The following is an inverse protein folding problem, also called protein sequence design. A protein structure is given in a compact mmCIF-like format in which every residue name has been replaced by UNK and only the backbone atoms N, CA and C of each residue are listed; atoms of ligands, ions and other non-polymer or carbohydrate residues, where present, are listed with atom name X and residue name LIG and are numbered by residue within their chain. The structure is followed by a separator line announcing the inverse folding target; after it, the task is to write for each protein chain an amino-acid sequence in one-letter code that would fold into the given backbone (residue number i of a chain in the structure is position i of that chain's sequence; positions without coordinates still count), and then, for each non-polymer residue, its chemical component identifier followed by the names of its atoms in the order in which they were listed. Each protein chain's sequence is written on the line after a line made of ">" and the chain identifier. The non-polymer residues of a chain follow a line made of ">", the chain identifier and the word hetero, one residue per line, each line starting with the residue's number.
data_IF_889339185645
#
_entry.id   IF_889339185645
#
_cell.length_a   1.000
_cell.length_b   1.000
_cell.length_c   1.000
_cell.angle_alpha   90.00
_cell.angle_beta   90.00
_cell.angle_gamma   90.00
#
_symmetry.space_group_name_H-M   'P 1'
#
loop_
_entity.id
_entity.type
_entity.pdbx_description
1 polymer ?
#
# COMPACT_ATOMS: atom_id res chain seq x y z
N UNK A 1 -21.37 -6.46 -11.02
CA UNK A 1 -20.38 -7.06 -10.53
C UNK A 1 -20.26 -6.68 -8.99
N UNK A 2 -20.75 -7.48 -7.67
CA UNK A 2 -20.04 -6.76 -6.57
C UNK A 2 -18.88 -6.91 -6.35
N UNK A 3 -18.16 -5.94 -6.28
CA UNK A 3 -16.82 -5.65 -6.09
C UNK A 3 -16.76 -6.00 -4.67
N UNK A 4 -16.56 -7.46 -4.29
CA UNK A 4 -15.99 -7.59 -2.50
C UNK A 4 -14.76 -7.18 -2.05
N UNK A 5 -14.73 -6.85 -1.06
CA UNK A 5 -13.79 -6.64 0.10
C UNK A 5 -12.79 -7.65 0.09
N UNK A 6 -11.78 -7.85 0.43
CA UNK A 6 -10.21 -8.80 0.53
C UNK A 6 -10.89 -9.69 1.73
N UNK A 7 -11.42 -8.86 3.19
CA UNK A 7 -12.23 -9.69 4.26
C UNK A 7 -13.52 -10.43 3.80
N UNK A 8 -14.16 -9.70 3.00
CA UNK A 8 -15.58 -11.04 2.47
C UNK A 8 -14.75 -12.03 1.55
N UNK A 9 -13.75 -11.95 1.04
CA UNK A 9 -13.45 -13.05 -0.21
C UNK A 9 -12.73 -14.41 0.49
N UNK A 10 -11.74 -13.68 1.90
CA UNK A 10 -11.73 -14.32 2.66
C UNK A 10 -12.23 -15.37 3.34
N UNK A 11 -13.41 -14.82 4.08
CA UNK A 11 -14.71 -15.16 4.62
C UNK A 11 -15.35 -16.23 4.12
N UNK A 12 -15.71 -15.80 2.74
CA UNK A 12 -16.68 -16.08 1.89
C UNK A 12 -16.22 -17.51 1.58
N UNK A 13 -14.29 -17.76 0.95
CA UNK A 13 -14.04 -19.06 0.61
C UNK A 13 -13.67 -20.14 1.74
N UNK A 14 -12.89 -19.55 3.22
CA UNK A 14 -12.80 -20.56 4.11
C UNK A 14 -14.58 -21.30 4.84
N UNK A 15 -15.22 -20.20 4.83
CA UNK A 15 -16.45 -20.56 5.43
C UNK A 15 -17.25 -21.41 4.40
N UNK A 16 -17.56 -21.36 3.48
CA UNK A 16 -17.85 -22.19 1.96
C UNK A 16 -17.06 -23.48 1.94
N UNK A 17 -15.47 -23.62 1.99
CA UNK A 17 -15.09 -24.95 2.53
C UNK A 17 -15.20 -25.51 4.03
N UNK A 18 -15.71 -24.99 5.03
CA UNK A 18 -15.91 -25.34 6.21
C UNK A 18 -17.19 -26.45 6.03
N UNK A 19 -18.07 -24.94 5.25
CA UNK A 19 -19.38 -25.48 5.07
C UNK A 19 -19.79 -26.99 4.69
N UNK A 20 -18.40 -27.16 3.91
CA UNK A 20 -18.74 -28.20 3.03
C UNK A 20 -18.51 -29.73 3.85
N UNK A 21 -16.94 -29.45 4.79
CA UNK A 21 -16.42 -30.75 5.53
C UNK A 21 -17.64 -30.84 6.46
N UNK A 22 -18.35 -29.91 7.21
CA UNK A 22 -19.06 -30.15 8.32
C UNK A 22 -20.40 -30.31 8.02
N UNK A 23 -21.12 -30.20 6.91
CA UNK A 23 -22.07 -31.03 6.22
C UNK A 23 -21.88 -32.32 5.96
N UNK A 24 -20.56 -32.78 4.82
CA UNK A 24 -20.27 -34.13 4.33
C UNK A 24 -20.15 -34.95 6.22
N UNK A 25 -19.88 -34.49 6.64
CA UNK A 25 -19.13 -35.26 7.91
C UNK A 25 -20.79 -35.40 8.93
N UNK A 26 -21.79 -34.22 8.63
CA UNK A 26 -23.33 -34.62 9.73
C UNK A 26 -24.12 -35.71 8.99
N UNK A 27 -23.68 -35.65 7.65
CA UNK A 27 -24.55 -36.03 6.43
C UNK A 27 -24.07 -38.12 6.87
N UNK A 28 -22.74 -37.97 6.96
CA UNK A 28 -21.89 -39.45 7.01
C UNK A 28 -22.47 -40.32 8.47
N UNK A 29 -22.53 -39.04 9.41
CA UNK A 29 -22.80 -39.78 11.03
C UNK A 29 -23.86 -40.15 11.19
N UNK A 30 -24.95 -39.27 10.32
CA UNK A 30 -26.19 -39.61 9.93
C UNK A 30 -26.86 -40.77 9.80
N UNK A 31 -26.41 -40.62 8.74
CA UNK A 31 -26.30 -41.93 7.53
C UNK A 31 -25.90 -43.61 8.60
N UNK A 32 -24.82 -43.53 8.89
CA UNK A 32 -24.40 -44.29 9.94
C UNK A 32 -24.97 -44.87 11.06
N UNK A 33 -25.49 -43.81 11.57
CA UNK A 33 -26.49 -44.56 13.09
C UNK A 33 -27.32 -44.33 12.50
N UNK A 34 -28.21 -43.96 11.31
CA UNK A 34 -29.72 -44.28 10.71
C UNK A 34 -29.27 -45.77 10.48
N UNK A 35 -28.14 -46.27 9.62
CA UNK A 35 -28.44 -47.59 9.36
C UNK A 35 -27.59 -48.55 10.50
N UNK A 36 -26.86 -48.54 11.48
CA UNK A 36 -26.58 -49.24 12.66
C UNK A 36 -28.18 -49.45 12.99
N UNK A 37 -29.25 -48.42 13.26
CA UNK A 37 -29.87 -49.01 13.96
C UNK A 37 -31.48 -49.67 13.09
N UNK A 38 -31.50 -49.29 11.71
CA UNK A 38 -31.98 -50.89 10.46
C UNK A 38 -31.59 -51.62 11.13
N UNK A 39 -29.83 -52.02 10.63
CA UNK A 39 -29.18 -53.08 11.25
C UNK A 39 -29.66 -53.97 12.39
N UNK A 40 -29.62 -53.33 13.62
CA UNK A 40 -29.57 -54.09 14.72
C UNK A 40 -31.13 -54.60 14.57
N UNK A 41 -32.17 -53.65 14.08
CA UNK A 41 -33.40 -53.79 14.38
C UNK A 41 -33.61 -55.34 13.12
N UNK A 42 -33.22 -55.20 12.56
CA UNK A 42 -33.19 -56.52 11.18
C UNK A 42 -32.51 -57.81 12.17
N UNK A 43 -31.43 -57.96 13.16
CA UNK A 43 -30.55 -58.55 13.50
C UNK A 43 -31.60 -59.02 15.09
N UNK A 44 -32.22 -58.17 15.62
CA UNK A 44 -32.92 -58.15 16.26
C UNK A 44 -34.23 -59.19 16.14
N UNK A 45 -34.86 -59.06 15.05
CA UNK A 45 -35.93 -59.61 14.36
C UNK A 45 -35.50 -60.96 13.96
N UNK A 46 -34.45 -61.24 13.30
CA UNK A 46 -33.66 -62.26 12.97
C UNK A 46 -33.34 -63.29 13.75
N UNK A 47 -33.12 -63.04 14.60
CA UNK A 47 -33.23 -63.82 16.48
C UNK A 47 -34.39 -64.11 16.80
N UNK A 48 -35.01 -63.19 16.77
CA UNK A 48 -36.96 -63.61 17.45
C UNK A 48 -37.56 -64.64 16.53
N UNK A 49 -37.52 -64.16 15.11
CA UNK A 49 -37.86 -64.98 14.10
C UNK A 49 -36.97 -66.57 14.33
N UNK A 50 -35.62 -66.97 14.67
CA UNK A 50 -35.01 -68.46 14.48
C UNK A 50 -35.43 -68.87 16.00
N UNK A 51 -35.65 -68.36 16.77
CA UNK A 51 -35.89 -69.24 18.14
C UNK A 51 -37.22 -69.09 18.20
N UNK A 52 -38.34 -68.48 17.75
CA UNK A 52 -39.32 -68.59 17.50
C UNK A 52 -40.14 -69.64 16.72
N UNK A 53 -39.66 -69.54 15.77
CA UNK A 53 -39.99 -70.72 14.77
C UNK A 53 -40.17 -72.37 15.19
N UNK A 54 -38.85 -73.07 15.20
CA UNK A 54 -38.58 -74.20 15.96
C UNK A 54 -39.31 -74.34 16.96
N UNK A 55 -39.52 -73.56 17.50
CA UNK A 55 -40.84 -73.68 18.90
C UNK A 55 -41.87 -73.98 18.56
N UNK A 56 -42.56 -73.55 17.53
CA UNK A 56 -43.88 -73.97 17.02
C UNK A 56 -44.43 -75.28 16.60
N UNK A 57 -44.64 -76.10 16.99
CA UNK A 57 -45.30 -77.51 17.10
C UNK A 57 -46.07 -77.69 15.45
N UNK A 58 -45.55 -78.13 14.82
CA UNK A 58 -46.06 -78.03 13.31
C UNK A 58 -47.22 -79.20 13.07
N UNK A 59 -47.01 -80.39 14.23
CA UNK A 59 -48.20 -80.97 13.70
C UNK A 59 -49.66 -80.90 14.23
N UNK A 60 -49.26 -79.94 15.65
CA UNK A 60 -50.51 -78.95 15.90
C UNK A 60 -50.68 -77.97 15.36
N UNK A 61 -49.67 -77.21 15.01
CA UNK A 61 -50.00 -76.09 13.80
C UNK A 61 -51.13 -76.94 12.61
N UNK A 62 -50.89 -78.35 11.80
CA UNK A 62 -51.89 -78.87 10.80
C UNK A 62 -53.17 -78.83 11.17
N UNK A 63 -52.89 -79.35 12.52
CA UNK A 63 -54.47 -79.55 12.84
C UNK A 63 -55.23 -78.62 13.20
N UNK A 64 -54.75 -77.15 13.13
CA UNK A 64 -55.74 -76.27 13.60
C UNK A 64 -56.33 -75.77 11.97
N UNK A 65 -57.63 -76.16 11.99
CA UNK A 65 -58.20 -76.04 10.45
C UNK A 65 -59.41 -74.70 10.71
N UNK A 66 -60.11 -74.72 11.73
CA UNK A 66 -61.51 -73.92 11.80
C UNK A 66 -61.16 -73.35 13.22
N UNK A 67 -62.02 -72.05 12.94
CA UNK A 67 -62.60 -71.38 14.22
C UNK A 67 -63.03 -72.27 15.79
N UNK A 68 -63.29 -73.27 15.34
CA UNK A 68 -64.55 -74.17 16.76
C UNK A 68 -62.63 -74.67 17.29
N UNK A 69 -61.52 -74.56 16.58
CA UNK A 69 -60.36 -75.52 17.09
C UNK A 69 -59.58 -74.67 18.20
N UNK A 70 -59.67 -73.34 18.20
CA UNK A 70 -59.46 -72.25 19.18
C UNK A 70 -59.42 -73.20 21.20
N UNK A 71 -60.45 -73.70 21.45
CA UNK A 71 -60.40 -74.20 22.73
C UNK A 71 -59.86 -75.68 22.57
N UNK A 72 -59.33 -76.48 21.25
CA UNK A 72 -58.30 -77.59 21.87
C UNK A 72 -57.18 -77.38 22.55
N UNK A 73 -56.20 -78.57 22.87
CA UNK A 73 -54.91 -78.48 22.85
C UNK A 73 -54.08 -77.74 22.73
N UNK A 74 -53.89 -78.29 21.28
CA UNK A 74 -52.76 -78.25 20.31
C UNK A 74 -52.87 -76.99 19.86
N UNK A 75 -54.23 -76.20 19.71
CA UNK A 75 -53.92 -74.57 19.74
C UNK A 75 -53.42 -74.01 20.99
N UNK A 76 -54.16 -73.84 21.94
CA UNK A 76 -53.62 -73.88 23.22
C UNK A 76 -52.30 -73.43 23.55
N UNK A 77 -51.29 -74.76 23.30
CA UNK A 77 -49.84 -74.74 23.29
C UNK A 77 -49.24 -74.12 22.67
N UNK A 78 -49.43 -73.96 21.25
CA UNK A 78 -48.56 -72.62 20.33
C UNK A 78 -49.24 -71.81 20.62
N UNK A 79 -50.00 -71.32 20.99
CA UNK A 79 -50.50 -69.98 21.33
C UNK A 79 -50.02 -69.38 22.49
N UNK A 80 -49.92 -70.67 23.76
CA UNK A 80 -48.97 -70.24 24.95
C UNK A 80 -47.59 -69.73 24.31
N UNK A 81 -46.80 -70.19 23.43
CA UNK A 81 -45.30 -70.28 22.97
C UNK A 81 -45.53 -68.58 22.66
N UNK A 82 -46.09 -68.31 21.33
CA UNK A 82 -46.17 -66.94 20.72
C UNK A 82 -46.62 -65.80 22.19
N UNK A 83 -47.34 -66.00 23.14
CA UNK A 83 -47.87 -65.37 24.07
C UNK A 83 -46.35 -65.40 25.20
N UNK A 84 -45.32 -66.13 25.07
CA UNK A 84 -44.59 -65.86 26.24
C UNK A 84 -43.43 -65.27 25.37
N UNK A 85 -43.31 -65.26 23.86
CA UNK A 85 -42.13 -64.73 23.11
C UNK A 85 -43.04 -63.31 23.35
N UNK A 86 -43.64 -62.63 23.02
CA UNK A 86 -44.26 -61.46 23.04
C UNK A 86 -43.78 -60.97 24.57
N UNK A 87 -44.35 -61.52 25.46
CA UNK A 87 -44.33 -61.14 27.26
C UNK A 87 -42.86 -60.59 27.50
N UNK A 88 -41.67 -61.46 26.67
CA UNK A 88 -39.95 -61.01 26.87
C UNK A 88 -39.81 -60.52 25.98
N UNK A 89 -40.52 -59.75 24.46
CA UNK A 89 -40.87 -58.56 23.90
C UNK A 89 -41.41 -57.90 23.51
N UNK A 90 -41.61 -56.63 24.23
CA UNK A 90 -42.22 -55.78 24.32
C UNK A 90 -42.70 -54.62 22.79
N UNK A 91 -41.20 -54.95 21.96
CA UNK A 91 -41.53 -54.28 20.83
C UNK A 91 -42.19 -55.29 19.84
N UNK A 92 -42.47 -56.41 20.46
CA UNK A 92 -43.52 -57.13 19.15
C UNK A 92 -44.74 -56.40 19.18
N UNK A 93 -45.61 -56.10 18.61
CA UNK A 93 -46.56 -55.73 17.95
C UNK A 93 -47.33 -56.96 17.71
N UNK A 94 -47.50 -57.82 16.89
CA UNK A 94 -47.85 -58.84 16.57
C UNK A 94 -46.99 -59.76 16.28
N UNK A 95 -47.85 -61.04 16.57
CA UNK A 95 -47.17 -62.14 16.18
C UNK A 95 -47.68 -63.36 15.53
N UNK A 96 -48.04 -63.78 14.64
CA UNK A 96 -48.87 -64.69 13.98
C UNK A 96 -48.51 -65.94 12.96
N UNK A 97 -49.44 -67.44 13.16
CA UNK A 97 -48.67 -67.67 11.91
C UNK A 97 -49.81 -68.16 10.80
N UNK A 98 -49.12 -67.77 9.55
CA UNK A 98 -49.94 -68.96 8.28
C UNK A 98 -49.56 -69.64 7.94
N UNK A 99 -50.96 -70.27 6.87
CA UNK A 99 -51.08 -71.42 6.06
C UNK A 99 -51.44 -71.11 4.62
N UNK A 100 -50.81 -71.46 3.93
CA UNK A 100 -50.79 -71.59 2.81
C UNK A 100 -52.08 -72.65 1.80
N UNK A 101 -52.80 -71.92 2.06
CA UNK A 101 -54.08 -72.68 0.73
C UNK A 101 -54.03 -73.45 0.05
N UNK A 102 -55.23 -74.33 -0.61
CA UNK A 102 -54.59 -74.56 -2.15
C UNK A 102 -54.92 -73.86 -3.08
N UNK A 103 -55.90 -72.75 -2.86
CA UNK A 103 -56.11 -71.51 -3.72
C UNK A 103 -54.81 -70.30 -4.00
N UNK A 104 -53.58 -70.91 -3.41
CA UNK A 104 -52.34 -69.44 -2.94
C UNK A 104 -52.84 -68.87 -2.01
N UNK A 105 -53.88 -68.59 -1.86
CA UNK A 105 -54.00 -67.51 -0.65
C UNK A 105 -53.22 -68.31 1.03
N UNK A 106 -53.23 -66.96 1.71
CA UNK A 106 -52.62 -67.05 3.08
C UNK A 106 -53.88 -67.05 4.05
N UNK A 107 -53.48 -68.53 4.88
CA UNK A 107 -54.86 -68.34 5.81
C UNK A 107 -54.25 -67.82 7.40
N UNK A 108 -54.85 -67.43 8.31
CA UNK A 108 -54.49 -67.26 9.93
C UNK A 108 -55.08 -68.43 10.53
N UNK A 109 -53.59 -69.10 10.90
CA UNK A 109 -53.75 -69.86 12.12
C UNK A 109 -53.79 -69.91 13.85
N UNK A 110 -52.40 -68.81 13.81
CA UNK A 110 -52.29 -68.51 15.31
C UNK A 110 -52.23 -66.89 15.00
N UNK A 111 -52.98 -66.37 16.24
CA UNK A 111 -53.00 -64.54 16.02
C UNK A 111 -52.63 -64.06 17.47
N UNK A 112 -51.83 -63.58 17.68
CA UNK A 112 -51.61 -62.84 18.86
C UNK A 112 -51.09 -61.59 18.89
N UNK A 113 -51.72 -60.33 18.72
CA UNK A 113 -52.12 -58.74 19.58
C UNK A 113 -51.95 -58.14 20.54
N UNK A 114 -51.36 -57.43 21.25
CA UNK A 114 -51.32 -56.84 22.31
C UNK A 114 -51.90 -55.96 22.27
N UNK A 115 -51.52 -55.12 21.41
CA UNK A 115 -52.24 -54.03 21.05
C UNK A 115 -53.43 -54.06 20.17
N UNK A 116 -54.04 -55.26 19.61
CA UNK A 116 -55.00 -55.13 18.88
C UNK A 116 -56.43 -55.27 19.26
N UNK A 117 -57.56 -54.72 19.34
CA UNK A 117 -58.76 -55.64 19.88
C UNK A 117 -59.53 -56.53 18.87
N UNK A 118 -59.07 -56.26 18.07
CA UNK A 118 -59.35 -57.03 16.46
C UNK A 118 -58.97 -58.14 16.69
N UNK A 119 -60.09 -59.47 16.35
CA UNK A 119 -59.92 -60.40 16.58
C UNK A 119 -59.70 -61.50 15.18
N UNK A 120 -59.05 -61.74 14.73
CA UNK A 120 -58.97 -62.54 13.78
C UNK A 120 -59.25 -63.81 13.68
N UNK A 121 -60.10 -64.35 12.42
CA UNK A 121 -60.43 -65.95 12.64
C UNK A 121 -59.08 -66.94 12.45
N UNK A 122 -59.57 -68.07 12.72
CA UNK A 122 -58.96 -69.08 12.24
C UNK A 122 -59.11 -69.41 10.94
N UNK A 123 -58.51 -69.53 9.86
CA UNK A 123 -59.20 -69.46 8.99
C UNK A 123 -59.20 -68.71 7.65
N UNK A 124 -59.12 -67.32 8.14
CA UNK A 124 -59.34 -65.88 7.32
C UNK A 124 -58.38 -65.90 6.58
N UNK A 125 -58.50 -64.80 5.40
CA UNK A 125 -57.45 -64.91 4.58
C UNK A 125 -56.86 -63.67 4.81
N UNK A 126 -55.76 -63.80 4.51
CA UNK A 126 -54.65 -62.61 4.87
C UNK A 126 -54.90 -61.63 3.22
N UNK A 127 -55.78 -60.35 3.89
CA UNK A 127 -55.87 -59.74 2.76
C UNK A 127 -55.17 -58.28 1.90
N UNK A 128 -54.11 -58.29 2.73
CA UNK A 128 -52.94 -57.74 2.22
C UNK A 128 -51.43 -57.98 2.52
N UNK A 129 -50.82 -58.15 1.53
CA UNK A 129 -49.59 -59.40 1.72
C UNK A 129 -48.41 -58.19 1.46
N UNK A 130 -47.69 -58.21 2.24
CA UNK A 130 -46.20 -57.78 2.03
C UNK A 130 -45.45 -58.33 0.42
N UNK A 131 -44.52 -57.52 0.54
CA UNK A 131 -43.92 -57.65 -0.52
C UNK A 131 -43.01 -59.31 -0.75
N UNK A 132 -42.58 -59.18 0.51
CA UNK A 132 -41.75 -60.53 0.25
C UNK A 132 -42.74 -61.52 0.33
N UNK A 133 -43.93 -61.69 1.58
CA UNK A 133 -45.03 -62.98 0.81
C UNK A 133 -46.06 -62.75 0.32
N UNK A 134 -46.40 -61.66 -0.54
CA UNK A 134 -46.44 -61.55 -1.79
C UNK A 134 -46.03 -62.72 -2.90
N UNK A 135 -44.67 -62.16 -2.90
CA UNK A 135 -43.19 -63.11 -4.00
C UNK A 135 -42.89 -64.26 -3.41
N UNK A 136 -42.67 -64.75 -1.76
CA UNK A 136 -41.78 -65.96 -1.74
C UNK A 136 -43.25 -66.70 -0.48
N UNK A 137 -44.11 -66.46 -0.70
CA UNK A 137 -45.06 -67.67 0.47
C UNK A 137 -44.97 -68.85 0.18
N UNK A 138 -45.05 -69.38 -0.73
CA UNK A 138 -45.27 -70.75 -0.97
C UNK A 138 -43.81 -71.28 -1.32
N UNK A 139 -42.84 -70.68 -1.33
CA UNK A 139 -41.18 -71.12 -1.57
C UNK A 139 -40.39 -70.99 -0.09
N UNK A 140 -40.56 -70.21 0.55
CA UNK A 140 -40.45 -69.54 1.88
C UNK A 140 -39.32 -70.64 2.32
N UNK A 141 -37.93 -70.93 1.94
CA UNK A 141 -36.94 -71.66 2.93
C UNK A 141 -36.10 -71.48 4.17
N UNK A 142 -36.34 -70.26 3.94
CA UNK A 142 -35.49 -69.42 5.34
C UNK A 142 -36.13 -68.30 5.74
N UNK A 143 -35.29 -67.80 6.60
CA UNK A 143 -35.46 -66.43 7.20
C UNK A 143 -35.98 -65.17 6.43
N UNK A 144 -36.78 -64.19 6.14
CA UNK A 144 -36.39 -63.25 5.34
C UNK A 144 -37.55 -61.94 6.16
N UNK A 145 -36.85 -61.03 6.09
CA UNK A 145 -37.17 -59.80 7.14
C UNK A 145 -37.45 -58.59 5.33
N UNK A 146 -38.73 -57.85 5.98
CA UNK A 146 -38.59 -56.81 4.50
C UNK A 146 -37.64 -55.79 5.01
N UNK A 147 -37.43 -55.18 3.59
CA UNK A 147 -36.73 -53.99 3.49
C UNK A 147 -36.98 -52.88 3.96
N UNK A 148 -38.05 -52.54 3.63
CA UNK A 148 -38.59 -51.39 3.89
C UNK A 148 -39.47 -50.94 5.49
N UNK A 149 -39.93 -50.39 6.13
CA UNK A 149 -40.54 -50.20 7.64
C UNK A 149 -42.06 -49.85 6.43
N UNK A 150 -42.97 -50.82 6.52
CA UNK A 150 -44.59 -50.72 6.24
C UNK A 150 -45.13 -50.33 7.34
N UNK A 151 -46.61 -50.00 6.69
CA UNK A 151 -47.83 -49.74 7.73
C UNK A 151 -48.55 -50.81 7.69
N UNK A 152 -48.73 -50.99 9.00
CA UNK A 152 -49.53 -52.25 9.55
C UNK A 152 -51.10 -51.89 9.08
N UNK A 153 -52.39 -53.03 9.07
CA UNK A 153 -53.77 -52.56 8.80
C UNK A 153 -54.17 -51.60 9.63
N UNK A 154 -53.37 -51.68 11.36
CA UNK A 154 -53.89 -50.51 12.30
C UNK A 154 -53.38 -49.41 11.80
N UNK A 155 -52.64 -49.23 10.91
CA UNK A 155 -51.60 -47.82 10.43
C UNK A 155 -50.38 -47.64 11.62
N UNK A 156 -49.92 -48.69 12.05
CA UNK A 156 -48.61 -48.52 13.03
C UNK A 156 -47.57 -49.04 11.51
N UNK A 157 -46.27 -47.96 12.33
CA UNK A 157 -44.84 -48.41 11.46
C UNK A 157 -44.29 -49.71 11.82
N UNK A 158 -44.17 -50.61 11.11
CA UNK A 158 -43.63 -51.71 11.73
C UNK A 158 -42.75 -52.60 10.80
N UNK A 159 -41.69 -53.33 11.28
CA UNK A 159 -40.75 -54.01 10.31
C UNK A 159 -41.51 -55.46 10.56
N UNK A 160 -41.95 -56.46 9.52
CA UNK A 160 -42.11 -57.49 9.46
C UNK A 160 -41.04 -58.50 9.28
N UNK A 161 -41.08 -59.59 9.94
CA UNK A 161 -40.32 -60.57 9.60
C UNK A 161 -40.98 -62.18 9.64
N UNK A 162 -40.41 -62.97 8.66
CA UNK A 162 -40.71 -64.11 8.53
C UNK A 162 -39.90 -65.48 8.55
N UNK A 163 -40.28 -66.51 8.54
CA UNK A 163 -39.66 -67.92 9.27
C UNK A 163 -40.86 -68.93 8.78
N UNK A 164 -40.02 -70.01 8.46
CA UNK A 164 -41.01 -71.33 7.83
C UNK A 164 -40.77 -71.93 8.98
N UNK A 165 -42.10 -72.48 9.22
CA UNK A 165 -42.11 -73.66 10.23
C UNK A 165 -42.65 -74.62 9.38
N UNK A 166 -41.21 -75.71 9.83
CA UNK A 166 -41.54 -77.09 8.82
C UNK A 166 -41.87 -77.99 9.61
N UNK A 167 -42.21 -79.26 8.64
CA UNK A 167 -42.99 -80.75 9.66
C UNK A 167 -41.16 -81.55 9.80
N UNK A 168 -41.71 -82.44 9.99
CA UNK A 168 -40.40 -83.06 10.52
C UNK A 168 -39.99 -83.88 9.22
N UNK A 169 -40.01 -83.66 8.40
CA UNK A 169 -39.37 -84.00 6.69
C UNK A 169 -38.90 -83.16 6.37
N UNK A 170 -39.19 -81.80 6.27
CA UNK A 170 -38.26 -80.27 6.58
C UNK A 170 -39.72 -79.47 5.62
N UNK A 171 -40.68 -79.82 4.69
CA UNK A 171 -41.78 -79.48 4.12
C UNK A 171 -42.37 -78.36 4.51
N UNK A 172 -42.47 -77.26 3.93
CA UNK A 172 -43.46 -76.08 4.66
C UNK A 172 -44.95 -76.41 4.73
N UNK A 173 -45.12 -76.27 5.81
CA UNK A 173 -46.56 -76.47 7.06
C UNK A 173 -46.79 -75.18 7.02
N UNK A 174 -46.13 -74.50 7.32
CA UNK A 174 -46.41 -72.67 7.58
C UNK A 174 -45.66 -72.01 7.63
N UNK A 175 -46.06 -70.80 8.04
CA UNK A 175 -45.35 -69.45 7.91
C UNK A 175 -45.20 -68.33 9.12
N UNK A 176 -44.22 -68.61 10.17
CA UNK A 176 -44.14 -67.40 11.53
C UNK A 176 -43.95 -66.43 10.72
N UNK A 177 -44.80 -65.27 11.14
CA UNK A 177 -44.89 -63.66 11.05
C UNK A 177 -44.79 -63.20 12.23
N UNK A 178 -43.22 -62.37 12.39
CA UNK A 178 -43.24 -60.98 13.54
C UNK A 178 -43.71 -59.88 13.18
N UNK A 179 -44.50 -58.91 13.88
CA UNK A 179 -44.31 -57.93 13.45
C UNK A 179 -43.54 -56.88 14.79
N UNK A 180 -42.72 -56.50 14.14
CA UNK A 180 -41.75 -55.49 15.21
C UNK A 180 -42.29 -53.97 15.33
N UNK A 181 -42.14 -53.09 16.15
CA UNK A 181 -42.74 -52.04 16.40
C UNK A 181 -41.48 -51.06 16.04
N UNK A 182 -41.53 -50.41 14.96
CA UNK A 182 -40.54 -49.33 14.32
C UNK A 182 -40.64 -47.99 14.99
N UNK A 183 -41.58 -47.68 15.56
CA UNK A 183 -42.61 -46.11 15.22
C UNK A 183 -41.29 -45.92 16.52
N UNK A 184 -40.55 -46.12 17.18
CA UNK A 184 -39.39 -45.53 18.25
C UNK A 184 -38.51 -45.47 17.37
N UNK A 185 -38.16 -45.92 16.46
CA UNK A 185 -36.90 -45.48 15.18
C UNK A 185 -37.37 -44.61 14.56
N UNK A 186 -38.13 -44.81 13.75
CA UNK A 186 -38.84 -43.43 12.65
C UNK A 186 -38.84 -41.97 13.22
N UNK A 187 -39.07 -42.02 14.37
CA UNK A 187 -39.17 -41.12 15.13
C UNK A 187 -37.77 -40.57 15.81
N UNK A 188 -36.81 -41.67 15.87
CA UNK A 188 -35.40 -41.32 16.24
C UNK A 188 -34.73 -40.88 15.20
N UNK A 189 -35.01 -41.60 13.76
CA UNK A 189 -34.44 -40.66 12.61
C UNK A 189 -34.80 -39.34 12.33
N UNK A 190 -36.28 -39.24 12.47
CA UNK A 190 -36.26 -37.58 12.12
C UNK A 190 -35.66 -36.90 13.44
N UNK A 191 -35.92 -37.12 15.00
CA UNK A 191 -35.03 -36.10 15.31
C UNK A 191 -33.47 -36.49 15.49
N UNK A 192 -32.97 -37.36 14.87
CA UNK A 192 -31.59 -37.42 14.41
C UNK A 192 -30.94 -36.26 13.09
N UNK A 193 -32.38 -36.22 12.17
CA UNK A 193 -31.87 -35.51 11.08
C UNK A 193 -31.96 -33.88 11.54
N UNK A 194 -33.05 -33.82 12.43
CA UNK A 194 -33.44 -32.10 13.05
C UNK A 194 -32.03 -31.89 13.94
N UNK A 195 -31.75 -32.55 14.86
CA UNK A 195 -30.23 -32.48 15.42
C UNK A 195 -28.94 -32.74 14.39
N UNK A 196 -28.82 -33.06 13.77
CA UNK A 196 -27.77 -33.01 12.74
C UNK A 196 -27.76 -32.06 11.67
N UNK A 197 -29.03 -31.25 11.62
CA UNK A 197 -29.43 -30.20 10.80
C UNK A 197 -28.82 -29.19 11.71
N UNK A 198 -29.39 -28.76 12.86
CA UNK A 198 -29.60 -27.62 13.70
C UNK A 198 -27.66 -27.75 14.19
N UNK A 199 -27.09 -28.97 14.51
CA UNK A 199 -25.40 -28.95 14.50
C UNK A 199 -24.75 -28.01 13.68
N UNK A 200 -25.02 -28.45 12.15
CA UNK A 200 -24.86 -28.20 10.76
C UNK A 200 -25.11 -26.61 10.74
N UNK A 201 -25.93 -26.33 11.32
CA UNK A 201 -26.04 -24.63 11.49
C UNK A 201 -25.75 -24.03 12.21
N UNK A 202 -25.61 -24.79 13.77
CA UNK A 202 -24.41 -23.91 14.52
C UNK A 202 -23.44 -23.62 14.21
N UNK A 203 -22.77 -24.95 13.75
CA UNK A 203 -21.09 -25.11 13.48
C UNK A 203 -20.94 -23.68 12.01
N UNK A 204 -22.03 -24.17 11.19
CA UNK A 204 -21.67 -22.96 9.96
C UNK A 204 -21.84 -21.49 10.75
N UNK A 205 -22.71 -20.90 11.48
CA UNK A 205 -23.08 -20.28 12.08
C UNK A 205 -21.46 -19.33 12.88
N UNK A 206 -21.16 -20.56 13.88
CA UNK A 206 -19.65 -20.35 14.36
C UNK A 206 -18.94 -19.92 13.40
N UNK A 207 -18.47 -20.77 12.78
CA UNK A 207 -17.00 -20.76 11.32
C UNK A 207 -17.73 -19.56 11.08
N UNK A 208 -18.47 -18.77 10.71
CA UNK A 208 -18.85 -17.36 9.71
C UNK A 208 -18.25 -16.27 10.73
N UNK A 209 -18.37 -16.48 11.94
CA UNK A 209 -17.97 -15.50 13.15
C UNK A 209 -17.17 -15.63 13.16
N UNK A 210 -16.12 -17.15 13.54
CA UNK A 210 -14.74 -16.94 13.62
C UNK A 210 -13.88 -16.63 13.02
N UNK A 211 -14.05 -16.69 11.65
CA UNK A 211 -13.32 -16.69 10.22
C UNK A 211 -13.63 -15.18 10.27
N UNK A 212 -14.55 -14.59 10.62
CA UNK A 212 -15.10 -12.90 10.02
C UNK A 212 -13.77 -12.00 10.90
N UNK A 213 -14.04 -12.50 12.56
CA UNK A 213 -13.40 -12.22 13.55
C UNK A 213 -11.52 -11.88 13.41
N UNK A 214 -11.25 -13.36 13.27
CA UNK A 214 -10.15 -13.24 12.70
C UNK A 214 -9.41 -12.81 11.23
N UNK A 215 -10.01 -13.37 10.32
CA UNK A 215 -9.43 -12.20 9.18
C UNK A 215 -9.63 -10.41 9.23
N UNK A 216 -10.09 -9.91 9.93
CA UNK A 216 -10.65 -8.66 10.60
C UNK A 216 -9.11 -8.25 11.37
N UNK A 217 -9.05 -8.89 12.36
CA UNK A 217 -7.96 -9.14 13.43
C UNK A 217 -6.42 -8.94 12.82
N UNK A 218 -6.29 -10.26 11.89
CA UNK A 218 -4.76 -10.55 11.38
C UNK A 218 -4.39 -10.28 9.99
N UNK A 219 -5.68 -9.44 9.37
CA UNK A 219 -5.73 -9.44 8.17
C UNK A 219 -5.84 -7.93 7.56
N UNK A 220 -7.68 -8.01 7.66
CA UNK A 220 -7.57 -6.13 7.21
C UNK A 220 -7.39 -4.87 8.57
N UNK A 221 -7.36 -5.32 9.76
CA UNK A 221 -7.33 -3.63 9.95
C UNK A 221 -5.33 -3.76 10.14
N UNK A 222 -4.52 -4.03 10.12
CA UNK A 222 -3.35 -3.99 10.16
C UNK A 222 -3.09 -3.23 8.38
N UNK A 223 -3.39 -4.39 7.59
CA UNK A 223 -3.66 -3.39 6.14
C UNK A 223 -4.07 -2.36 5.67
N UNK A 224 -4.81 -2.10 6.45
CA UNK A 224 -5.83 -1.17 6.66
C UNK A 224 -4.76 0.18 7.55
N UNK A 225 -4.28 0.39 8.65
CA UNK A 225 -3.29 0.82 9.24
C UNK A 225 -2.21 1.09 8.55
N UNK A 226 -1.49 0.13 7.42
CA UNK A 226 -0.12 0.19 6.89
C UNK A 226 -0.81 1.29 5.57
N UNK A 227 -1.98 1.04 4.96
CA UNK A 227 -2.24 1.99 3.65
C UNK A 227 -2.27 3.41 4.53
N UNK A 228 -3.10 3.94 5.81
CA UNK A 228 -3.59 5.11 6.14
C UNK A 228 -2.17 5.61 6.55
N UNK A 229 -1.18 5.14 6.92
CA UNK A 229 0.56 5.12 7.42
C UNK A 229 0.83 5.97 6.21
N UNK A 230 0.51 5.06 5.27
CA UNK A 230 1.28 5.46 3.96
C UNK A 230 0.66 6.62 3.64
N UNK A 231 -0.82 6.71 3.34
CA UNK A 231 -1.04 8.26 2.73
C UNK A 231 -0.58 9.34 3.57
N UNK A 232 -0.73 9.19 5.28
CA UNK A 232 -0.03 10.23 5.82
C UNK A 232 1.99 10.37 6.00
N UNK A 233 2.35 9.47 5.13
CA UNK A 233 3.28 9.22 5.20
C UNK A 233 3.47 10.57 3.60
N UNK A 234 2.61 9.88 2.49
CA UNK A 234 2.65 10.81 1.34
C UNK A 234 2.49 12.42 1.37
N UNK A 235 1.27 12.78 2.74
CA UNK A 235 0.81 13.99 2.79
C UNK A 235 1.58 15.14 3.24
N UNK A 236 3.03 14.13 3.84
CA UNK A 236 3.89 15.04 4.96
C UNK A 236 4.23 14.56 6.08
N UNK A 237 2.76 13.99 6.17
CA UNK A 237 3.41 13.37 8.30
C UNK A 237 4.89 12.75 8.12
N UNK A 238 5.67 12.68 8.51
CA UNK A 238 6.77 12.23 8.25
C UNK A 238 7.70 11.63 10.00
N UNK A 239 6.09 11.53 10.77
CA UNK A 239 6.45 10.81 11.96
C UNK A 239 5.80 9.42 12.28
N UNK A 240 5.16 8.72 10.72
CA UNK A 240 4.25 7.27 11.03
C UNK A 240 5.41 6.08 11.48
N UNK A 241 4.78 5.92 12.33
CA UNK A 241 5.49 4.55 12.57
C UNK A 241 4.43 3.55 12.73
N UNK A 242 5.10 1.86 12.15
CA UNK A 242 3.85 1.02 12.37
C UNK A 242 4.32 -0.07 13.65
N UNK A 243 3.29 -0.60 14.27
CA UNK A 243 3.63 -1.63 14.92
C UNK A 243 4.24 -2.62 14.34
N UNK A 244 5.16 -3.41 14.97
CA UNK A 244 6.43 -4.73 14.36
C UNK A 244 6.09 -5.82 15.32
N UNK A 245 4.91 -5.82 16.11
CA UNK A 245 4.86 -7.25 16.83
C UNK A 245 4.77 -8.63 16.17
N UNK A 246 4.10 -8.20 14.98
CA UNK A 246 4.00 -9.60 14.23
C UNK A 246 5.30 -10.04 13.32
N UNK A 247 5.37 -11.27 13.81
CA UNK A 247 6.44 -12.12 13.05
C UNK A 247 6.05 -12.21 11.39
N UNK A 248 5.34 -12.57 10.76
CA UNK A 248 4.72 -12.67 9.61
C UNK A 248 4.81 -11.50 9.01
N UNK A 249 4.48 -11.49 7.59
CA UNK A 249 5.10 -10.96 6.24
C UNK A 249 4.50 -9.93 6.01
N UNK A 250 3.54 -9.45 7.01
CA UNK A 250 2.81 -8.80 7.36
C UNK A 250 3.71 -6.78 8.36
N UNK A 251 3.98 -8.25 10.01
CA UNK A 251 5.24 -7.67 10.17
C UNK A 251 6.68 -7.25 9.54
N UNK A 252 6.95 -7.91 8.80
CA UNK A 252 7.92 -8.03 8.00
C UNK A 252 8.21 -6.39 6.72
N UNK A 253 6.90 -6.16 6.44
CA UNK A 253 6.18 -5.13 5.51
C UNK A 253 6.23 -4.00 6.80
N UNK A 254 5.87 -4.24 7.68
CA UNK A 254 5.67 -2.74 8.68
C UNK A 254 7.05 -2.36 9.26
N UNK A 255 8.20 -3.29 9.11
CA UNK A 255 9.59 -2.79 9.34
C UNK A 255 10.09 -2.34 8.11
N UNK A 256 9.71 -2.54 7.27
CA UNK A 256 9.88 -1.88 5.77
C UNK A 256 9.40 -1.17 5.42
N UNK A 257 8.24 -0.77 6.23
CA UNK A 257 7.87 0.65 6.01
C UNK A 257 8.80 1.68 6.75
N UNK A 258 8.66 1.64 7.85
CA UNK A 258 9.05 2.28 8.92
C UNK A 258 10.86 2.50 8.74
N UNK A 259 11.48 1.55 8.02
CA UNK A 259 12.47 1.85 7.41
C UNK A 259 12.63 2.71 6.30
N UNK A 260 12.01 2.43 5.37
CA UNK A 260 11.46 3.66 4.31
C UNK A 260 11.31 4.92 4.85
N UNK A 261 9.88 5.04 5.55
CA UNK A 261 9.70 6.05 6.33
C UNK A 261 10.86 6.95 7.00
N UNK A 262 11.92 6.78 7.69
CA UNK A 262 12.89 7.03 8.61
C UNK A 262 14.29 7.63 7.49
N UNK A 263 14.30 6.81 6.17
CA UNK A 263 15.09 7.08 5.41
C UNK A 263 14.79 8.41 4.55
N UNK A 264 13.61 8.42 4.16
CA UNK A 264 12.75 9.57 3.52
C UNK A 264 13.01 11.01 4.58
N UNK A 265 12.61 10.65 5.72
CA UNK A 265 12.65 11.80 6.82
C UNK A 265 14.14 12.48 7.12
N UNK A 266 15.28 11.10 6.80
CA UNK A 266 16.95 11.63 6.89
C UNK A 266 16.86 12.87 5.79
N UNK A 267 16.30 12.36 4.64
CA UNK A 267 16.76 12.67 2.83
C UNK A 267 16.55 13.76 3.17
N UNK A 268 14.91 14.12 3.70
CA UNK A 268 14.11 15.85 3.94
C UNK A 268 15.34 16.76 4.88
N UNK A 269 15.71 15.98 5.70
CA UNK A 269 16.46 17.08 6.89
C UNK A 269 17.81 17.09 6.02
N UNK A 270 18.33 16.50 5.35
CA UNK A 270 19.72 17.00 4.64
C UNK A 270 19.45 17.96 3.37
N UNK A 271 18.07 17.98 3.05
CA UNK A 271 17.76 18.81 2.05
C UNK A 271 17.37 19.96 2.24
N UNK A 272 16.94 20.32 3.86
CA UNK A 272 16.52 21.63 3.89
C UNK A 272 18.20 21.67 5.02
N UNK A 273 19.03 21.07 5.05
CA UNK A 273 20.86 21.64 6.01
C UNK A 273 21.12 22.19 4.53
N UNK A 274 21.30 21.48 3.41
CA UNK A 274 21.87 21.74 1.93
C UNK A 274 20.92 23.26 1.43
N UNK A 275 19.68 23.46 1.42
CA UNK A 275 19.35 24.72 1.07
C UNK A 275 19.89 25.60 1.66
N UNK A 276 19.84 25.52 3.36
CA UNK A 276 20.41 26.89 4.28
C UNK A 276 21.34 27.20 3.98
N UNK A 277 22.90 26.19 3.59
CA UNK A 277 24.00 26.12 3.40
C UNK A 277 23.98 26.94 2.15
N UNK A 278 23.86 26.48 1.11
CA UNK A 278 23.48 26.62 -0.52
C UNK A 278 23.00 28.28 -0.62
N UNK A 279 21.93 28.96 0.08
CA UNK A 279 21.72 30.37 0.70
C UNK A 279 22.67 30.66 1.15
N UNK A 280 23.09 30.52 2.02
CA UNK A 280 24.14 31.19 3.05
C UNK A 280 25.60 31.49 1.66
N UNK A 281 25.87 31.11 1.34
CA UNK A 281 26.88 30.35 0.24
C UNK A 281 26.85 31.44 -0.95
N UNK A 282 25.76 31.39 -1.29
CA UNK A 282 24.91 32.27 -2.64
C UNK A 282 25.47 33.76 -2.23
N UNK A 283 24.51 34.07 -0.18
CA UNK A 283 24.97 35.26 0.13
C UNK A 283 26.13 35.92 -0.17
N UNK A 284 27.34 35.09 0.64
CA UNK A 284 28.73 35.34 0.96
C UNK A 284 28.98 35.62 -0.53
N UNK A 285 29.10 34.65 -1.71
CA UNK A 285 29.32 35.07 -2.88
C UNK A 285 29.34 36.53 -3.43
N UNK A 286 28.00 36.47 -3.54
CA UNK A 286 27.04 37.94 -3.64
C UNK A 286 27.70 39.15 -3.37
N UNK A 287 28.19 38.99 -1.82
CA UNK A 287 28.79 40.05 -1.29
C UNK A 287 30.42 40.44 -1.62
N UNK A 288 30.87 39.08 -2.00
CA UNK A 288 32.37 39.21 -2.32
C UNK A 288 32.60 39.56 -3.64
N UNK A 289 31.48 39.38 -4.36
CA UNK A 289 31.28 39.93 -5.87
C UNK A 289 31.07 41.04 -5.80
N UNK A 290 30.24 42.16 -5.29
CA UNK A 290 30.06 42.76 -4.93
C UNK A 290 31.46 44.21 -4.58
N UNK A 291 31.95 43.97 -3.53
CA UNK A 291 33.07 44.36 -3.07
C UNK A 291 33.83 44.36 -4.04
N UNK A 292 34.47 43.38 -4.66
CA UNK A 292 35.30 43.43 -6.31
C UNK A 292 34.80 44.38 -7.15
N UNK A 293 33.75 44.48 -7.31
CA UNK A 293 33.01 45.17 -8.53
C UNK A 293 33.44 46.61 -7.74
N UNK A 294 33.07 47.38 -6.83
CA UNK A 294 33.12 48.01 -6.14
C UNK A 294 34.87 48.93 -6.52
N UNK A 295 35.82 47.59 -6.13
CA UNK A 295 37.27 47.88 -6.10
C UNK A 295 37.73 47.62 -7.53
N UNK A 296 36.87 47.30 -8.67
CA UNK A 296 37.03 47.07 -9.86
C UNK A 296 37.09 48.46 -10.83
N UNK A 297 35.42 49.03 -10.10
CA UNK A 297 35.27 50.42 -11.02
C UNK A 297 35.71 51.39 -10.30
N UNK A 298 36.73 51.37 -8.60
CA UNK A 298 37.04 52.55 -8.32
C UNK A 298 38.62 52.47 -8.85
N UNK A 299 39.39 51.38 -8.81
CA UNK A 299 40.61 51.37 -9.85
C UNK A 299 40.19 51.83 -10.76
N UNK A 300 39.06 51.41 -12.33
CA UNK A 300 38.74 51.92 -13.06
C UNK A 300 38.58 53.43 -13.61
N UNK A 301 38.23 54.20 -12.30
CA UNK A 301 38.29 55.30 -12.08
C UNK A 301 39.49 56.13 -11.74
N UNK A 302 40.41 55.53 -11.37
CA UNK A 302 41.98 56.15 -10.90
C UNK A 302 42.88 55.84 -12.10
N UNK A 303 42.41 54.94 -13.10
CA UNK A 303 43.13 54.71 -14.17
C UNK A 303 43.23 55.59 -15.25
N UNK A 304 41.50 56.06 -15.69
CA UNK A 304 40.94 56.58 -16.37
C UNK A 304 41.47 58.47 -16.24
N UNK A 305 41.65 58.56 -14.69
CA UNK A 305 42.14 59.63 -13.73
C UNK A 305 44.19 59.95 -14.29
N UNK A 306 44.67 59.24 -14.13
CA UNK A 306 46.39 58.80 -14.45
C UNK A 306 46.41 58.86 -16.05
N UNK A 307 45.79 58.41 -16.71
CA UNK A 307 45.69 58.52 -18.12
C UNK A 307 45.07 59.72 -18.60
N UNK A 308 44.01 60.54 -18.27
CA UNK A 308 44.45 61.90 -18.68
C UNK A 308 45.26 62.60 -17.62
N UNK A 309 45.97 62.65 -16.74
CA UNK A 309 46.99 63.49 -15.95
C UNK A 309 48.39 63.49 -17.03
N UNK A 310 48.67 62.03 -17.73
CA UNK A 310 49.75 61.77 -18.48
C UNK A 310 49.53 62.25 -19.77
N UNK A 311 48.22 62.41 -20.67
CA UNK A 311 47.78 62.57 -21.62
C UNK A 311 48.10 64.35 -21.52
N UNK A 312 47.75 64.71 -20.53
CA UNK A 312 47.58 66.68 -20.13
C UNK A 312 48.90 66.83 -20.00
N UNK A 313 50.02 65.88 -19.46
CA UNK A 313 51.51 66.05 -19.20
C UNK A 313 52.11 66.44 -20.39
N UNK A 314 52.31 65.17 -21.31
CA UNK A 314 52.63 65.23 -22.71
C UNK A 314 51.84 66.20 -23.45
N UNK A 315 50.91 67.13 -23.54
CA UNK A 315 50.11 67.90 -24.21
C UNK A 315 51.10 69.30 -23.41
N UNK A 316 51.02 69.53 -22.53
CA UNK A 316 51.40 70.71 -21.70
C UNK A 316 53.56 70.54 -22.19
N UNK A 317 54.03 69.78 -21.94
CA UNK A 317 55.25 69.20 -22.64
C UNK A 317 55.49 69.67 -23.80
N UNK A 318 54.69 69.49 -24.64
CA UNK A 318 55.19 70.14 -26.02
C UNK A 318 54.43 71.60 -26.33
N UNK A 319 53.24 71.76 -25.67
CA UNK A 319 53.10 72.96 -25.48
C UNK A 319 54.38 74.06 -24.60
N UNK A 320 54.90 73.63 -24.23
CA UNK A 320 56.44 74.16 -23.82
C UNK A 320 57.42 74.60 -25.03
N UNK A 321 57.27 73.19 -25.21
CA UNK A 321 58.18 73.54 -26.60
C UNK A 321 58.23 74.57 -27.69
N UNK A 322 56.93 74.11 -27.77
CA UNK A 322 56.59 75.32 -28.80
C UNK A 322 56.69 76.41 -28.79
N UNK A 323 56.26 77.03 -27.02
CA UNK A 323 56.27 78.74 -26.90
C UNK A 323 57.19 78.88 -26.37
N UNK A 324 58.72 78.15 -26.04
CA UNK A 324 60.22 78.49 -25.71
C UNK A 324 60.77 78.97 -27.29
N UNK A 325 60.67 78.36 -28.12
CA UNK A 325 61.42 78.23 -29.16
C UNK A 325 60.90 79.74 -29.70
N UNK A 326 60.22 80.21 -30.03
CA UNK A 326 59.99 81.85 -30.80
C UNK A 326 60.31 82.77 -29.27
N UNK A 327 60.49 82.56 -28.10
CA UNK A 327 60.78 83.25 -27.12
C UNK A 327 62.15 83.41 -26.87
N UNK A 328 62.90 82.04 -26.97
CA UNK A 328 64.13 82.04 -27.20
C UNK A 328 65.06 82.62 -28.13
N UNK A 329 64.44 82.97 -29.65
CA UNK A 329 64.66 83.93 -30.48
C UNK A 329 64.32 84.82 -30.25
N UNK A 330 63.75 85.86 -29.40
CA UNK A 330 63.04 87.08 -29.37
C UNK A 330 64.49 87.26 -28.38
N UNK A 331 64.26 86.64 -27.16
CA UNK A 331 65.49 87.10 -25.69
C UNK A 331 66.82 87.39 -26.74
N UNK A 332 67.26 86.13 -27.80
CA UNK A 332 68.86 86.35 -28.30
C UNK A 332 69.05 87.49 -29.31
N UNK A 333 67.59 87.93 -29.69
CA UNK A 333 68.14 88.92 -31.26
C UNK A 333 67.81 90.50 -30.05
N UNK A 334 66.81 90.37 -28.78
CA UNK A 334 67.14 91.15 -27.96
C UNK A 334 68.66 91.92 -27.52
N UNK A 335 68.96 90.44 -27.49
CA UNK A 335 70.49 90.87 -26.80
C UNK A 335 71.32 91.51 -28.13
N UNK A 336 71.32 90.83 -29.15
CA UNK A 336 72.20 91.43 -30.38
C UNK A 336 71.66 93.01 -30.64
N UNK A 337 69.98 93.62 -30.71
CA UNK A 337 69.80 94.44 -30.73
C UNK A 337 70.54 95.60 -29.97
N UNK A 338 70.26 95.37 -28.34
CA UNK A 338 71.02 95.95 -27.74
C UNK A 338 72.42 96.28 -28.00
N UNK A 339 73.17 95.50 -28.17
CA UNK A 339 74.79 95.54 -28.79
C UNK A 339 74.51 96.76 -30.17
N UNK A 340 73.76 95.98 -31.40
CA UNK A 340 74.00 97.15 -32.21
C UNK A 340 73.73 98.56 -32.04
N UNK A 341 72.98 98.61 -31.63
CA UNK A 341 71.63 99.76 -30.65
C UNK A 341 73.30 100.70 -29.72
N UNK A 342 74.36 100.10 -29.01
CA UNK A 342 74.98 100.50 -28.23
C UNK A 342 76.35 101.23 -29.02
N UNK A 343 76.61 100.46 -30.06
CA UNK A 343 77.44 100.71 -31.30
C UNK A 343 76.70 101.90 -31.52
N UNK A 344 75.82 101.83 -32.13
CA UNK A 344 75.07 103.47 -32.54
C UNK A 344 75.43 104.84 -31.95
N UNK A 345 74.98 104.51 -30.50
CA UNK A 345 74.90 105.22 -29.61
C UNK A 345 76.23 106.06 -28.81
N UNK A 346 76.98 104.84 -29.11
CA UNK A 346 78.45 105.29 -28.67
C UNK A 346 79.19 106.19 -30.23
N UNK A 347 78.61 105.48 -31.60
CA UNK A 347 79.17 106.35 -32.68
C UNK A 347 78.34 107.83 -32.56
N UNK A 348 77.39 108.18 -32.05
CA UNK A 348 76.69 109.28 -31.95
C UNK A 348 76.99 110.09 -30.90
N UNK A 349 77.67 109.42 -29.54
CA UNK A 349 78.12 110.63 -28.68
C UNK A 349 79.58 110.98 -29.51
N UNK A 350 80.78 110.11 -30.07
CA UNK A 350 81.44 110.04 -30.24
C UNK A 350 81.26 111.59 -31.81
N UNK A 351 80.88 111.69 -32.61
CA UNK A 351 80.04 112.58 -33.18
C UNK A 351 79.59 114.40 -32.71
N UNK A 352 78.93 113.98 -31.57
CA UNK A 352 78.76 114.69 -30.40
C UNK A 352 79.78 115.53 -30.18
N UNK A 353 80.68 114.77 -29.40
CA UNK A 353 82.29 115.63 -29.23
C UNK A 353 82.96 115.98 -30.30
N UNK A 354 83.08 115.64 -31.40
CA UNK A 354 84.12 116.03 -32.39
C UNK A 354 82.91 117.35 -33.11
N UNK A 355 82.12 117.55 -32.83
CA UNK A 355 81.40 118.62 -33.62
C UNK A 355 80.12 118.80 -32.14
N UNK A 356 81.32 120.33 -31.79
CA UNK A 356 80.49 121.18 -30.80
C UNK A 356 79.29 122.37 -31.17
N UNK A 357 79.30 122.24 -32.63
CA UNK A 357 78.35 123.16 -33.02
C UNK A 357 77.50 122.31 -34.83
N UNK A 358 76.73 121.45 -34.22
CA UNK A 358 76.30 120.82 -35.24
C UNK A 358 75.60 121.81 -35.93
N UNK A 359 75.49 121.99 -37.30
CA UNK A 359 74.77 122.86 -38.57
C UNK A 359 73.43 123.01 -38.05
N UNK A 360 72.55 124.10 -38.19
CA UNK A 360 71.16 124.04 -37.96
C UNK A 360 70.12 122.86 -38.62
N UNK A 361 70.40 122.24 -39.43
CA UNK A 361 69.75 121.35 -39.94
C UNK A 361 69.87 119.90 -39.19
N UNK A 362 71.54 119.67 -38.65
CA UNK A 362 71.58 118.72 -38.04
C UNK A 362 71.02 118.87 -36.48
N UNK A 363 70.95 120.30 -35.96
CA UNK A 363 70.12 120.66 -34.59
C UNK A 363 68.33 120.57 -34.61
N UNK A 364 67.90 121.50 -35.86
CA UNK A 364 66.42 120.84 -36.20
C UNK A 364 66.39 118.67 -35.95
N UNK A 365 66.57 118.13 -36.55
CA UNK A 365 66.34 116.79 -36.99
C UNK A 365 66.49 116.13 -35.73
N UNK A 366 67.84 116.46 -34.96
CA UNK A 366 68.00 116.16 -33.26
C UNK A 366 66.90 116.16 -32.72
N UNK A 367 66.18 117.26 -32.26
CA UNK A 367 64.88 118.04 -31.80
C UNK A 367 63.68 117.24 -32.44
N UNK A 368 63.36 116.86 -33.48
CA UNK A 368 62.47 116.45 -34.44
C UNK A 368 62.25 114.96 -33.85
N UNK A 369 63.45 114.45 -33.75
CA UNK A 369 63.28 112.75 -33.27
C UNK A 369 63.38 112.56 -31.62
N UNK A 370 63.53 114.12 -30.74
CA UNK A 370 64.07 114.04 -30.00
C UNK A 370 64.73 112.87 -29.21
N UNK A 371 66.33 112.99 -29.84
CA UNK A 371 67.56 112.57 -29.64
C UNK A 371 67.63 111.84 -28.28
N UNK A 372 67.58 112.87 -27.38
CA UNK A 372 67.46 112.40 -25.94
C UNK A 372 66.51 111.25 -25.28
N UNK A 373 65.40 111.80 -25.42
CA UNK A 373 64.17 110.88 -25.29
C UNK A 373 64.74 109.29 -25.75
N UNK A 374 65.04 109.84 -27.11
CA UNK A 374 65.18 107.91 -28.11
C UNK A 374 66.19 107.35 -27.25
N UNK A 375 67.38 108.07 -26.94
CA UNK A 375 68.47 107.18 -26.22
C UNK A 375 68.13 106.77 -25.27
N UNK A 376 67.24 107.09 -23.61
CA UNK A 376 67.22 106.95 -22.69
C UNK A 376 65.84 106.03 -22.69
N UNK A 377 64.76 105.72 -23.73
CA UNK A 377 63.96 105.28 -23.78
C UNK A 377 64.06 103.64 -24.49
N UNK A 378 64.83 103.51 -25.38
CA UNK A 378 65.15 102.27 -26.17
C UNK A 378 66.02 101.34 -24.90
N UNK A 379 66.33 101.67 -24.04
CA UNK A 379 67.53 100.30 -22.92
C UNK A 379 66.30 99.90 -22.39
N UNK A 380 65.14 101.14 -21.87
CA UNK A 380 63.69 101.09 -21.32
C UNK A 380 63.33 99.74 -22.08
N UNK A 381 62.70 99.64 -23.50
CA UNK A 381 61.80 99.27 -24.20
C UNK A 381 62.54 97.74 -24.45
N UNK A 382 63.82 97.90 -24.62
CA UNK A 382 64.72 96.25 -24.95
C UNK A 382 64.36 95.72 -23.72
N UNK A 383 64.72 96.00 -22.77
CA UNK A 383 64.47 95.47 -21.13
C UNK A 383 63.49 95.37 -20.31
N UNK A 384 62.43 96.07 -20.78
CA UNK A 384 60.98 95.73 -20.97
C UNK A 384 60.70 93.86 -21.87
N UNK A 385 61.29 94.38 -22.63
CA UNK A 385 60.95 92.76 -23.42
C UNK A 385 61.60 91.66 -23.35
N UNK A 386 62.58 91.84 -22.70
CA UNK A 386 63.41 91.11 -22.11
C UNK A 386 62.53 90.51 -20.86
N UNK A 387 62.22 91.43 -19.91
CA UNK A 387 61.42 91.07 -18.49
C UNK A 387 60.42 90.19 -19.07
N UNK A 388 59.42 90.66 -20.16
CA UNK A 388 58.18 90.10 -20.98
C UNK A 388 58.75 88.47 -20.90
N UNK A 389 59.47 88.17 -21.85
CA UNK A 389 60.23 87.08 -22.73
C UNK A 389 61.35 86.08 -21.46
N UNK A 390 61.56 86.85 -20.45
CA UNK A 390 61.67 85.89 -19.06
C UNK A 390 60.83 85.19 -18.07
N UNK A 391 59.47 86.68 -18.17
CA UNK A 391 58.15 85.79 -17.43
C UNK A 391 57.26 85.01 -18.20
N UNK A 392 57.47 84.95 -19.39
CA UNK A 392 56.80 83.72 -20.36
C UNK A 392 57.44 82.39 -20.32
N UNK A 393 59.12 82.47 -19.92
CA UNK A 393 59.91 81.34 -19.74
C UNK A 393 60.12 80.80 -18.98
N UNK A 394 59.51 81.60 -17.62
CA UNK A 394 59.19 81.14 -16.03
C UNK A 394 57.54 80.31 -15.94
N UNK A 395 56.61 81.21 -16.49
CA UNK A 395 55.30 80.20 -17.07
C UNK A 395 55.44 78.73 -17.86
N UNK A 396 55.88 79.12 -18.41
CA UNK A 396 56.58 77.88 -18.89
C UNK A 396 56.85 76.53 -18.37
N UNK A 397 57.96 77.09 -17.70
CA UNK A 397 58.78 75.81 -16.78
C UNK A 397 57.65 75.97 -15.47
N UNK A 398 56.95 76.78 -14.90
CA UNK A 398 56.02 76.16 -13.92
C UNK A 398 55.01 75.32 -14.37
N UNK A 399 54.45 75.10 -15.77
CA UNK A 399 53.81 74.26 -16.26
C UNK A 399 54.42 72.84 -16.69
N UNK A 400 55.26 72.92 -17.48
CA UNK A 400 56.48 71.91 -17.14
C UNK A 400 56.85 71.47 -15.98
N UNK A 401 57.14 71.81 -15.47
CA UNK A 401 57.32 71.30 -13.62
C UNK A 401 56.36 70.61 -12.83
N UNK A 402 54.85 71.50 -13.09
CA UNK A 402 53.75 70.57 -12.67
C UNK A 402 52.90 69.57 -13.27
N UNK A 403 53.94 69.66 -14.69
CA UNK A 403 53.09 68.44 -15.46
C UNK A 403 54.22 67.26 -14.91
N UNK A 404 55.14 67.11 -14.75
CA UNK A 404 56.51 66.36 -14.37
C UNK A 404 56.07 66.00 -12.49
N UNK A 405 55.37 66.22 -11.75
CA UNK A 405 55.59 66.40 -10.73
C UNK A 405 54.54 64.74 -10.16
N UNK A 406 53.53 65.12 -11.26
CA UNK A 406 52.38 63.67 -10.72
C UNK A 406 53.10 62.41 -11.57
N UNK A 407 54.06 62.31 -12.41
CA UNK A 407 55.17 60.96 -13.31
C UNK A 407 56.02 60.36 -11.85
N UNK A 408 56.30 61.17 -10.95
CA UNK A 408 57.31 60.85 -9.66
C UNK A 408 56.62 60.61 -8.14
N UNK A 409 55.54 60.11 -8.51
CA UNK A 409 54.61 59.53 -7.22
C UNK A 409 54.00 58.09 -8.07
N UNK A 410 55.60 57.40 -8.10
CA UNK A 410 55.33 55.54 -7.18
C UNK A 410 55.09 55.82 -5.94
N UNK A 411 54.03 55.66 -5.11
CA UNK A 411 53.47 55.88 -3.75
C UNK A 411 53.46 54.03 -3.93
N UNK A 412 54.19 53.52 -2.98
CA UNK A 412 54.13 52.07 -2.13
C UNK A 412 52.70 52.34 -1.46
N UNK A 413 51.92 51.63 -1.48
CA UNK A 413 50.70 51.85 -1.06
C UNK A 413 50.72 50.81 0.00
N UNK A 414 50.93 50.46 1.15
CA UNK A 414 50.92 48.84 1.84
C UNK A 414 49.30 48.30 2.23
N UNK A 415 49.08 47.55 2.15
CA UNK A 415 47.60 46.80 1.55
C UNK A 415 47.50 46.07 2.96
N UNK A 416 47.74 46.36 4.05
CA UNK A 416 47.20 45.82 5.44
C UNK A 416 47.38 46.82 6.18
N UNK A 417 46.42 48.33 5.75
CA UNK A 417 45.91 48.80 6.52
C UNK A 417 44.66 49.66 6.02
#
# INVERSE_FOLDING_TARGET
>A
MLRWNLSTKVVAAYSGLIALMAGVLTTTLYWQLRSANHKAMNDRLSDLLSLTAPGIDSDYHSLTLTPKDKNKPYYKINLRKLQTVQANSKDINRIYTLRPKKSGELAFVLNFSPKSKKSISVGETVQNLTPILAAEASTLSETKIENDFLQNPEGETVLYGYAPIKDQFGRLEGILAIELDASSIVQTELIGGVIALGTFLVILALTVLIVNWLARSLIVNPTLRLNDAAKKLAAGDWHQSLATESEDELGELAKSFNYMAQQLQNSFKKLEEYSQNLEQKVKERTTELQEKNQHLQQTQLQLIQAEKMSALGQMVAGIAHEINNPVGFITGNISHTREYFQYLLDLLSLYEQECPHPSPVLQSQMEAIDLNFLKDDLDKILLSMKTGCDRIRQVVLGLRNFSRLDESAQKQVNIHE
#
